data_IF_783635635381
#
_entry.id   IF_783635635381
#
_cell.length_a   1.000
_cell.length_b   1.000
_cell.length_c   1.000
_cell.angle_alpha   90.00
_cell.angle_beta   90.00
_cell.angle_gamma   90.00
#
_symmetry.space_group_name_H-M   'P 1'
#
loop_
_entity.id
_entity.type
_entity.pdbx_description
1 polymer ?
#
# COMPACT_ATOMS: atom_id res chain seq x y z
N UNK A 1 8.25 37.68 32.83
CA UNK A 1 8.94 36.63 32.21
C UNK A 1 8.06 36.23 31.24
N UNK A 2 8.02 36.29 29.89
CA UNK A 2 7.66 35.86 28.76
C UNK A 2 7.77 33.95 28.41
N UNK A 3 7.19 33.17 28.97
CA UNK A 3 7.51 32.19 28.62
C UNK A 3 7.05 32.00 26.64
N UNK A 4 7.86 31.88 26.01
CA UNK A 4 7.99 31.40 24.61
C UNK A 4 7.03 30.49 24.55
N UNK A 5 5.91 30.42 24.66
CA UNK A 5 5.04 29.03 24.00
C UNK A 5 6.05 28.75 22.89
N UNK A 6 6.69 27.58 22.45
CA UNK A 6 7.26 27.33 21.42
C UNK A 6 7.16 25.93 21.12
N UNK A 7 5.66 26.18 20.27
CA UNK A 7 4.41 24.98 19.60
C UNK A 7 5.23 24.16 19.10
N UNK A 8 5.56 23.40 19.41
CA UNK A 8 6.39 21.92 18.20
C UNK A 8 6.37 21.81 17.07
N UNK A 9 6.81 21.94 15.79
CA UNK A 9 6.81 21.84 14.16
C UNK A 9 6.13 20.60 14.73
N UNK A 10 5.27 20.40 13.50
CA UNK A 10 4.53 19.15 12.54
C UNK A 10 5.86 18.21 12.78
N UNK A 11 6.75 18.64 12.28
CA UNK A 11 8.12 17.77 12.03
C UNK A 11 8.28 17.12 13.33
N UNK A 12 8.84 17.85 14.36
CA UNK A 12 8.79 17.46 15.53
C UNK A 12 8.08 16.44 16.19
N UNK A 13 6.57 16.88 15.86
CA UNK A 13 5.69 16.02 16.93
C UNK A 13 5.62 14.57 16.11
N UNK A 14 6.03 14.50 14.66
CA UNK A 14 6.46 13.28 13.88
C UNK A 14 7.03 12.40 14.60
N UNK A 15 8.85 13.29 15.09
CA UNK A 15 9.72 12.29 15.54
C UNK A 15 9.56 12.13 16.52
N UNK A 16 8.40 12.86 17.38
CA UNK A 16 8.25 12.68 18.63
C UNK A 16 7.04 11.11 18.59
N UNK A 17 6.09 11.27 17.75
CA UNK A 17 5.02 10.42 17.34
C UNK A 17 5.71 9.14 17.01
N UNK A 18 6.73 8.68 16.13
CA UNK A 18 7.50 7.51 15.94
C UNK A 18 8.22 7.04 17.15
N UNK A 19 8.95 8.09 18.06
CA UNK A 19 9.52 7.44 19.61
C UNK A 19 8.59 6.58 20.23
N UNK A 20 7.48 7.61 20.56
CA UNK A 20 6.05 6.51 21.14
C UNK A 20 5.66 5.13 20.63
N UNK A 21 6.29 5.13 19.18
CA UNK A 21 5.50 3.84 18.53
C UNK A 21 3.73 4.35 18.35
N UNK A 22 3.22 5.39 17.97
CA UNK A 22 1.96 5.94 17.97
C UNK A 22 1.83 4.74 15.91
N UNK A 23 0.44 4.47 15.28
CA UNK A 23 0.64 3.68 14.55
C UNK A 23 0.92 4.81 13.38
N UNK A 24 1.84 3.63 12.38
CA UNK A 24 2.09 4.13 11.56
C UNK A 24 1.33 5.03 10.32
N UNK A 25 -0.01 3.93 9.98
CA UNK A 25 -0.91 5.02 9.51
C UNK A 25 -1.66 6.86 10.06
N UNK A 26 -1.39 6.71 11.26
CA UNK A 26 -1.41 8.45 11.79
C UNK A 26 -0.47 8.87 11.25
N UNK A 27 0.55 8.21 11.74
CA UNK A 27 2.33 9.00 11.45
C UNK A 27 1.78 9.51 9.72
N UNK A 28 1.89 8.57 9.09
CA UNK A 28 1.96 9.16 7.85
C UNK A 28 0.59 9.84 7.61
N UNK A 29 -0.16 9.97 7.87
CA UNK A 29 -1.53 10.68 7.35
C UNK A 29 -1.72 11.88 8.02
N UNK A 30 -0.68 12.31 8.81
CA UNK A 30 -0.52 13.80 9.46
C UNK A 30 0.67 13.96 8.76
N UNK A 31 1.71 13.20 8.15
CA UNK A 31 2.85 13.75 7.46
C UNK A 31 2.55 14.21 6.04
N UNK A 32 1.21 13.32 5.35
CA UNK A 32 0.47 14.10 4.10
C UNK A 32 -0.40 15.08 4.46
N UNK A 33 -1.17 15.15 5.60
CA UNK A 33 -2.07 15.97 5.47
C UNK A 33 -2.20 16.69 7.12
N UNK A 34 -0.61 17.18 7.01
CA UNK A 34 -0.40 18.13 8.26
C UNK A 34 -1.93 19.29 8.67
N UNK A 35 -2.43 19.82 8.05
CA UNK A 35 -3.80 21.16 8.17
C UNK A 35 -4.94 19.98 9.16
N UNK A 36 -4.34 19.01 9.37
CA UNK A 36 -5.21 18.15 10.25
C UNK A 36 -4.80 17.30 11.73
N UNK A 37 -3.28 18.14 11.93
CA UNK A 37 -2.47 17.85 13.39
C UNK A 37 -3.38 18.37 14.58
N UNK A 38 -3.46 19.79 14.55
CA UNK A 38 -4.43 20.81 15.22
C UNK A 38 -4.91 21.85 14.28
N UNK A 39 -6.25 22.14 14.91
CA UNK A 39 -6.89 23.48 14.44
C UNK A 39 -6.56 25.03 14.62
N UNK A 40 -5.99 25.38 13.61
CA UNK A 40 -5.65 27.06 13.92
C UNK A 40 -6.49 28.09 13.92
N UNK A 41 -6.25 28.58 15.20
CA UNK A 41 -7.31 29.40 15.93
C UNK A 41 -7.69 30.79 15.74
N UNK A 42 -8.82 31.11 15.07
CA UNK A 42 -9.09 32.67 15.63
C UNK A 42 -10.83 31.98 15.66
N UNK A 43 -11.72 30.85 15.22
CA UNK A 43 -12.86 30.90 15.53
C UNK A 43 -13.36 29.64 16.11
N UNK A 44 -13.17 29.32 17.38
CA UNK A 44 -13.73 27.86 18.00
C UNK A 44 -15.02 27.93 18.16
N UNK A 45 -15.98 27.37 18.07
CA UNK A 45 -17.52 27.07 18.57
C UNK A 45 -17.21 26.06 19.01
N UNK A 46 -18.15 26.60 20.47
CA UNK A 46 -18.54 25.84 21.76
C UNK A 46 -19.14 24.75 21.08
N UNK A 47 -18.51 23.36 21.70
CA UNK A 47 -18.94 21.97 21.77
C UNK A 47 -18.81 21.25 20.60
N UNK A 48 -17.99 22.27 19.69
CA UNK A 48 -17.66 21.50 18.52
C UNK A 48 -16.14 20.56 18.86
N UNK A 49 -15.95 19.72 18.57
CA UNK A 49 -14.59 18.61 18.31
C UNK A 49 -13.44 19.41 17.48
N UNK A 50 -12.15 19.19 17.76
CA UNK A 50 -11.30 19.93 17.25
C UNK A 50 -10.10 18.57 17.45
N UNK A 51 -9.36 18.63 16.22
CA UNK A 51 -7.89 17.99 16.21
C UNK A 51 -7.07 18.80 17.28
N UNK A 52 -5.91 18.07 17.96
CA UNK A 52 -4.95 18.59 18.24
C UNK A 52 -3.82 17.18 18.60
N UNK A 53 -2.86 17.84 19.12
CA UNK A 53 -1.69 16.89 19.36
C UNK A 53 -2.10 15.52 20.02
N UNK A 54 -2.55 16.28 21.19
CA UNK A 54 -2.58 15.22 22.49
C UNK A 54 -4.15 14.20 21.68
N UNK A 55 -5.37 14.59 21.15
CA UNK A 55 -5.76 13.84 20.43
C UNK A 55 -5.50 12.95 19.86
N UNK A 56 -4.91 12.82 18.81
CA UNK A 56 -4.22 11.96 18.10
C UNK A 56 -3.30 10.59 18.66
N UNK A 57 -2.62 11.32 19.96
CA UNK A 57 -2.59 10.25 20.90
C UNK A 57 -3.24 9.18 21.39
N UNK A 58 -4.17 10.01 21.83
CA UNK A 58 -5.28 9.59 22.55
C UNK A 58 -6.43 8.63 21.38
N UNK A 59 -6.38 8.82 20.61
CA UNK A 59 -7.20 8.29 19.29
C UNK A 59 -6.11 7.02 19.04
N UNK A 60 -4.86 7.11 19.20
CA UNK A 60 -4.14 5.85 19.49
C UNK A 60 -4.23 5.06 20.15
N UNK A 61 -4.35 5.31 21.29
CA UNK A 61 -4.76 4.65 22.60
C UNK A 61 -5.51 3.51 22.21
N UNK A 62 -6.78 3.98 21.22
CA UNK A 62 -8.15 3.56 21.34
C UNK A 62 -8.17 2.47 20.19
N UNK A 63 -7.58 3.11 19.11
CA UNK A 63 -7.40 2.21 18.08
C UNK A 63 -6.77 0.81 18.11
N UNK A 64 -7.71 -0.52 17.71
CA UNK A 64 -6.88 -1.54 17.17
C UNK A 64 -6.36 -1.47 16.05
N UNK A 65 -5.14 -1.41 15.41
CA UNK A 65 -4.51 -1.95 14.24
C UNK A 65 -5.66 -2.97 13.23
N UNK A 66 -5.94 -3.89 13.78
CA UNK A 66 -7.45 -4.50 13.20
C UNK A 66 -8.71 -3.30 12.39
N UNK A 67 -8.86 -2.37 13.39
CA UNK A 67 -9.88 -1.63 12.88
C UNK A 67 -9.82 -0.67 11.85
N UNK A 68 -8.60 0.03 11.59
CA UNK A 68 -7.97 0.29 10.61
C UNK A 68 -7.98 -0.66 9.18
N UNK A 69 -7.43 -1.94 9.53
CA UNK A 69 -7.36 -2.95 8.18
C UNK A 69 -8.67 -3.09 7.54
N UNK A 70 -9.68 -3.42 8.44
CA UNK A 70 -10.84 -4.02 8.15
C UNK A 70 -12.20 -2.69 8.08
N UNK A 71 -11.84 -1.25 8.23
CA UNK A 71 -12.62 -0.50 8.31
C UNK A 71 -14.14 -0.46 8.71
N UNK A 72 -14.07 -0.67 9.93
CA UNK A 72 -15.27 -0.94 10.42
C UNK A 72 -16.51 0.07 11.09
N UNK A 73 -17.54 -0.33 10.89
CA UNK A 73 -19.07 0.36 10.37
C UNK A 73 -18.62 2.14 11.70
N UNK A 74 -18.36 1.66 13.21
CA UNK A 74 -18.19 2.54 13.93
C UNK A 74 -16.86 3.39 13.97
N UNK A 75 -15.98 3.49 12.96
CA UNK A 75 -14.58 4.07 12.82
C UNK A 75 -15.05 5.21 12.41
N UNK A 76 -15.72 6.05 11.97
CA UNK A 76 -15.89 7.19 11.19
C UNK A 76 -16.38 8.17 12.97
N UNK A 77 -17.88 7.44 13.64
CA UNK A 77 -18.07 7.68 14.74
C UNK A 77 -16.83 7.97 15.82
N UNK A 78 -16.06 7.06 16.06
CA UNK A 78 -15.11 7.24 16.75
C UNK A 78 -13.53 8.06 16.87
N UNK A 79 -13.46 7.94 15.15
CA UNK A 79 -12.84 9.47 14.74
C UNK A 79 -13.15 10.47 15.25
N UNK A 80 -14.41 10.90 14.57
CA UNK A 80 -15.12 12.41 15.13
C UNK A 80 -15.13 12.32 16.88
N UNK A 81 -15.12 11.44 17.65
CA UNK A 81 -15.08 11.89 19.13
C UNK A 81 -14.21 12.18 19.29
N UNK A 82 -12.67 11.54 18.65
CA UNK A 82 -11.40 12.36 18.88
C UNK A 82 -10.70 13.55 18.15
N UNK A 83 -10.92 13.32 17.23
CA UNK A 83 -10.31 14.40 16.29
C UNK A 83 -11.23 15.37 15.41
N UNK A 84 -12.73 15.02 15.67
CA UNK A 84 -13.47 16.27 14.84
C UNK A 84 -13.91 15.77 13.94
N UNK A 85 -14.90 16.28 12.82
CA UNK A 85 -15.73 15.89 11.63
C UNK A 85 -14.95 15.93 10.66
N UNK A 86 -13.90 16.85 10.58
CA UNK A 86 -13.25 17.28 9.22
C UNK A 86 -11.93 16.40 9.28
N UNK A 87 -11.14 15.97 10.24
CA UNK A 87 -10.38 15.33 10.18
C UNK A 87 -10.49 13.74 9.87
N UNK A 88 -11.46 13.23 10.97
CA UNK A 88 -12.19 11.78 11.21
C UNK A 88 -12.39 11.54 9.69
N UNK A 89 -13.46 12.38 8.88
CA UNK A 89 -13.34 11.97 7.10
C UNK A 89 -12.27 11.63 6.64
N UNK A 90 -11.31 12.48 6.63
CA UNK A 90 -10.12 12.41 5.40
C UNK A 90 -9.10 11.15 6.15
N UNK A 91 -9.28 10.89 7.38
CA UNK A 91 -8.31 10.09 8.01
C UNK A 91 -9.27 8.65 7.97
N UNK A 92 -10.44 8.79 7.48
CA UNK A 92 -11.52 7.30 7.17
C UNK A 92 -11.37 7.13 5.92
N UNK A 93 -11.06 8.16 5.19
CA UNK A 93 -10.69 7.88 3.42
C UNK A 93 -9.46 7.37 3.09
N UNK A 94 -8.36 8.14 3.60
CA UNK A 94 -7.16 7.49 4.15
C UNK A 94 -6.95 6.06 4.49
N UNK A 95 -7.54 6.06 5.64
CA UNK A 95 -7.49 4.66 5.92
C UNK A 95 -7.62 3.53 4.95
N UNK A 96 -9.27 3.64 4.25
CA UNK A 96 -10.01 2.60 3.18
C UNK A 96 -9.12 3.06 2.03
N UNK A 97 -8.39 3.79 1.70
CA UNK A 97 -7.34 4.01 0.77
C UNK A 97 -6.20 3.02 1.35
N UNK A 98 -5.47 3.06 2.30
CA UNK A 98 -4.68 2.77 2.65
C UNK A 98 -4.87 0.75 2.93
N UNK A 99 -6.10 0.42 3.33
CA UNK A 99 -6.31 -1.09 3.88
C UNK A 99 -6.82 -1.53 2.29
N UNK A 100 -6.56 -0.98 1.12
CA UNK A 100 -7.08 -1.55 0.19
C UNK A 100 -5.61 -1.69 -0.65
N UNK A 101 -4.35 -1.00 -0.26
CA UNK A 101 -3.13 -1.23 -0.34
C UNK A 101 -2.52 -2.63 -0.48
N UNK A 102 -2.26 -3.34 -1.72
CA UNK A 102 -1.97 -4.88 -1.21
C UNK A 102 -0.52 -4.27 -1.04
N UNK A 103 0.20 -5.14 0.18
CA UNK A 103 1.73 -5.09 0.51
C UNK A 103 2.52 -6.12 -0.67
N UNK A 104 3.85 -5.90 -0.85
CA UNK A 104 4.30 -7.31 -1.36
C UNK A 104 4.49 -8.40 -0.91
N UNK A 105 4.33 -8.53 0.85
CA UNK A 105 4.26 -9.62 1.57
C UNK A 105 2.76 -10.19 1.84
N UNK A 106 1.66 -9.42 1.60
CA UNK A 106 0.48 -9.87 1.23
C UNK A 106 -0.21 -11.23 0.21
N UNK A 107 0.82 -10.23 -0.91
CA UNK A 107 0.92 -11.61 -2.01
C UNK A 107 1.87 -12.86 -1.83
N UNK A 108 2.96 -12.01 -1.83
CA UNK A 108 3.89 -13.39 -2.01
C UNK A 108 3.55 -14.25 -0.91
N UNK A 109 3.93 -13.63 0.69
CA UNK A 109 3.79 -15.09 1.47
C UNK A 109 2.32 -15.19 2.10
N UNK A 110 1.53 -14.49 1.61
CA UNK A 110 -0.10 -14.43 1.92
C UNK A 110 -1.21 -14.87 0.83
N UNK A 111 -0.70 -14.70 -0.33
CA UNK A 111 -1.46 -15.61 -1.54
C UNK A 111 -2.70 -14.32 -1.67
N UNK A 112 -2.36 -13.09 -1.17
CA UNK A 112 -3.87 -12.27 -1.10
C UNK A 112 -4.04 -11.52 -2.46
N UNK A 113 -4.65 -12.58 -3.60
CA UNK A 113 -4.98 -12.43 -4.77
C UNK A 113 -6.39 -11.33 -4.75
N UNK A 114 -6.93 -11.46 -3.45
CA UNK A 114 -8.50 -11.08 -4.05
C UNK A 114 -8.69 -9.60 -4.80
N UNK A 115 -7.71 -8.87 -4.04
CA UNK A 115 -8.39 -7.27 -4.40
C UNK A 115 -7.08 -6.99 -6.00
N UNK A 116 -6.12 -7.79 -6.86
CA UNK A 116 -5.90 -7.57 -7.90
C UNK A 116 -6.50 -7.91 -8.87
N UNK A 117 -7.34 -8.62 -8.44
CA UNK A 117 -8.23 -9.12 -9.85
C UNK A 117 -9.21 -8.08 -10.46
N UNK A 118 -9.42 -7.07 -9.56
CA UNK A 118 -10.07 -5.90 -10.38
C UNK A 118 -8.55 -4.53 -10.70
N UNK A 119 -7.13 -4.74 -10.32
CA UNK A 119 -6.47 -3.80 -10.74
C UNK A 119 -6.57 -3.80 -12.16
N UNK A 120 -6.43 -2.29 -13.19
CA UNK A 120 -5.79 -2.32 -13.96
C UNK A 120 -4.33 -1.87 -14.76
N UNK A 121 -3.84 -1.72 -15.53
CA UNK A 121 -2.27 -1.89 -15.67
C UNK A 121 -1.61 -0.62 -15.13
N UNK A 122 -1.84 0.29 -14.88
CA UNK A 122 -1.48 1.36 -13.95
C UNK A 122 -1.01 1.03 -12.32
N UNK A 123 -2.08 -0.28 -11.80
CA UNK A 123 -1.86 -0.61 -10.63
C UNK A 123 -0.98 -1.35 -10.51
N UNK A 124 -0.45 -2.56 -11.46
CA UNK A 124 0.46 -3.18 -11.49
C UNK A 124 1.76 -2.81 -11.72
N UNK A 125 1.66 -1.57 -12.47
CA UNK A 125 3.32 -1.36 -12.51
C UNK A 125 4.02 -0.39 -11.44
N UNK A 126 2.63 0.19 -10.75
CA UNK A 126 2.91 0.96 -9.32
C UNK A 126 3.72 -0.09 -8.65
N UNK A 127 2.68 -1.13 -8.25
CA UNK A 127 3.32 -2.49 -7.22
C UNK A 127 4.31 -3.35 -8.04
N UNK A 128 4.92 -3.59 -9.35
CA UNK A 128 6.02 -3.85 -9.64
C UNK A 128 7.03 -3.04 -9.10
N UNK A 129 7.08 -1.84 -9.50
CA UNK A 129 8.13 -0.63 -9.39
C UNK A 129 8.13 -1.02 -7.75
N UNK A 130 7.25 -0.96 -6.93
CA UNK A 130 7.95 -1.41 -5.45
C UNK A 130 8.38 -2.55 -5.24
N UNK A 131 7.72 -3.93 -5.89
CA UNK A 131 7.99 -5.22 -5.42
C UNK A 131 9.70 -5.05 -5.98
N UNK A 132 10.46 -4.88 -7.24
CA UNK A 132 11.80 -4.76 -7.61
C UNK A 132 13.16 -4.25 -6.59
N UNK A 133 12.32 -3.28 -5.65
CA UNK A 133 13.25 -2.38 -4.32
C UNK A 133 13.11 -3.20 -3.39
N UNK A 134 12.01 -4.49 -3.40
CA UNK A 134 11.66 -4.95 -1.88
C UNK A 134 12.96 -6.21 -1.45
N UNK A 135 13.15 -5.89 -0.34
CA UNK A 135 13.72 -7.21 0.14
C UNK A 135 13.56 -8.26 0.17
N UNK A 136 12.53 -8.89 -0.05
CA UNK A 136 11.96 -10.22 -0.56
C UNK A 136 12.45 -10.86 -1.67
N UNK A 137 13.30 -9.31 -2.95
CA UNK A 137 13.44 -9.93 -4.23
C UNK A 137 15.21 -10.26 -3.84
N UNK A 138 15.47 -9.43 -2.84
CA UNK A 138 17.47 -10.25 -2.35
C UNK A 138 17.03 -11.11 -1.72
N UNK A 139 15.88 -12.11 -1.24
CA UNK A 139 16.15 -13.37 -0.32
C UNK A 139 16.27 -14.71 -1.04
N UNK A 140 17.11 -15.19 -0.12
CA UNK A 140 18.50 -16.42 -0.55
C UNK A 140 17.64 -17.66 -0.40
N UNK A 141 16.41 -17.63 -0.29
CA UNK A 141 15.45 -18.85 0.17
C UNK A 141 14.01 -18.55 0.07
N UNK A 142 13.38 -18.66 -0.73
CA UNK A 142 12.08 -18.85 -1.27
C UNK A 142 11.42 -20.22 -0.63
N UNK A 143 9.82 -20.11 0.05
CA UNK A 143 9.16 -21.06 0.20
C UNK A 143 8.76 -21.63 -1.23
N UNK A 144 8.31 -23.20 -1.19
CA UNK A 144 6.98 -23.24 -2.31
C UNK A 144 5.66 -22.54 -2.67
N UNK A 145 5.28 -22.25 -1.17
CA UNK A 145 3.79 -21.40 -1.43
C UNK A 145 4.52 -20.07 -1.81
N UNK A 146 5.71 -19.50 -1.79
CA UNK A 146 5.93 -18.25 -2.06
C UNK A 146 6.34 -17.92 -3.39
N UNK A 147 7.27 -19.26 -4.15
CA UNK A 147 7.37 -19.69 -5.59
C UNK A 147 5.91 -19.40 -6.23
N UNK A 148 4.94 -20.39 -5.93
CA UNK A 148 3.59 -20.43 -6.80
C UNK A 148 3.09 -18.88 -6.37
N UNK A 149 2.84 -18.17 -5.27
CA UNK A 149 2.19 -16.94 -5.42
C UNK A 149 2.41 -16.19 -5.87
N UNK A 150 4.41 -16.38 -6.03
CA UNK A 150 4.98 -15.03 -7.31
C UNK A 150 4.34 -15.49 -8.74
N UNK A 151 4.57 -17.17 -8.78
CA UNK A 151 4.09 -17.24 -10.33
C UNK A 151 2.29 -17.21 -10.85
N UNK A 152 1.80 -17.31 -9.67
CA UNK A 152 0.50 -16.90 -10.02
C UNK A 152 0.61 -15.49 -10.12
N UNK A 153 1.24 -14.55 -9.30
CA UNK A 153 0.95 -13.16 -9.61
C UNK A 153 1.32 -12.65 -11.00
N UNK A 154 2.15 -13.23 -11.26
CA UNK A 154 3.31 -13.22 -12.95
C UNK A 154 2.15 -13.37 -13.45
N UNK A 155 1.23 -14.88 -13.81
CA UNK A 155 -0.06 -15.08 -14.32
C UNK A 155 -0.72 -14.09 -14.72
N UNK A 156 -1.07 -13.42 -13.82
CA UNK A 156 -2.17 -11.95 -14.16
C UNK A 156 -1.72 -11.20 -15.29
N UNK A 157 -0.61 -11.33 -15.02
CA UNK A 157 0.01 -9.70 -15.64
C UNK A 157 -0.22 -9.74 -17.08
N UNK A 158 -0.14 -8.72 -17.91
CA UNK A 158 -0.49 -8.65 -19.48
C UNK A 158 0.51 -9.50 -20.05
N UNK A 159 0.76 -9.74 -21.12
CA UNK A 159 2.05 -9.78 -22.29
C UNK A 159 2.87 -9.68 -22.41
N UNK A 160 2.70 -8.06 -22.63
CA UNK A 160 3.99 -7.45 -22.80
C UNK A 160 4.04 -7.10 -20.80
N UNK A 161 3.81 -6.80 -20.08
CA UNK A 161 4.31 -6.70 -18.32
C UNK A 161 5.00 -7.80 -18.46
N UNK A 162 4.50 -9.13 -18.55
CA UNK A 162 5.12 -10.80 -18.49
C UNK A 162 6.87 -10.42 -18.87
N UNK A 163 6.63 -10.10 -19.88
CA UNK A 163 8.05 -9.74 -20.62
C UNK A 163 9.21 -9.03 -20.32
N UNK A 164 8.72 -7.78 -19.30
CA UNK A 164 9.23 -6.69 -18.71
C UNK A 164 9.58 -7.07 -17.43
N UNK A 165 8.66 -7.81 -16.74
CA UNK A 165 9.46 -8.35 -15.66
C UNK A 165 10.45 -9.17 -15.31
N UNK A 166 10.11 -10.41 -16.33
CA UNK A 166 11.08 -11.21 -16.66
C UNK A 166 12.70 -10.93 -16.79
N UNK A 167 13.00 -9.85 -18.14
CA UNK A 167 13.88 -8.96 -18.41
C UNK A 167 14.76 -8.85 -17.12
N UNK A 168 13.92 -7.52 -16.38
CA UNK A 168 14.50 -6.86 -15.53
C UNK A 168 14.54 -7.96 -14.17
N UNK A 169 14.22 -9.07 -13.86
CA UNK A 169 14.49 -9.94 -12.64
C UNK A 169 15.69 -10.39 -13.61
N UNK A 170 15.51 -11.13 -14.82
CA UNK A 170 16.92 -11.67 -15.42
C UNK A 170 18.39 -10.71 -15.50
N UNK A 171 18.05 -9.37 -15.51
CA UNK A 171 18.87 -8.39 -15.79
C UNK A 171 19.88 -8.38 -14.27
N UNK A 172 19.11 -8.72 -12.83
CA UNK A 172 19.64 -8.31 -11.79
C UNK A 172 20.09 -9.84 -11.03
N UNK A 173 19.89 -11.03 -11.67
CA UNK A 173 20.55 -12.50 -11.58
C UNK A 173 20.64 -12.67 -9.64
N UNK A 174 19.32 -12.25 -8.97
CA UNK A 174 19.64 -12.68 -7.80
C UNK A 174 19.29 -14.49 -7.26
N UNK A 175 19.71 -14.35 -6.23
CA UNK A 175 18.74 -15.68 -5.83
C UNK A 175 17.61 -16.12 -5.79
N UNK A 176 16.79 -15.29 -5.29
CA UNK A 176 15.47 -14.81 -5.78
C UNK A 176 14.72 -15.58 -7.49
N UNK A 177 15.92 -14.64 -8.52
CA UNK A 177 15.35 -14.91 -9.42
C UNK A 177 15.83 -16.39 -9.99
N UNK A 178 16.81 -16.77 -9.56
CA UNK A 178 17.26 -18.14 -9.89
C UNK A 178 16.43 -19.39 -9.26
N UNK A 179 16.01 -19.04 -8.49
CA UNK A 179 14.41 -19.57 -8.30
C UNK A 179 13.17 -20.12 -8.64
N UNK A 180 12.92 -18.58 -9.20
CA UNK A 180 11.36 -18.38 -9.86
C UNK A 180 11.95 -18.73 -11.41
N UNK A 181 13.23 -18.34 -12.08
CA UNK A 181 13.07 -18.18 -13.45
C UNK A 181 12.51 -19.72 -14.48
N UNK A 182 12.87 -20.76 -14.18
CA UNK A 182 12.17 -21.83 -14.57
C UNK A 182 10.74 -22.31 -14.95
N UNK A 183 10.45 -21.76 -14.09
CA UNK A 183 8.59 -21.68 -14.25
C UNK A 183 8.10 -20.32 -14.92
N UNK A 184 9.01 -19.08 -14.61
CA UNK A 184 8.33 -18.04 -15.82
C UNK A 184 8.83 -17.98 -16.77
N UNK A 185 9.57 -18.57 -17.43
CA UNK A 185 10.48 -19.29 -18.64
C UNK A 185 9.00 -20.36 -19.49
N UNK A 186 8.84 -21.28 -18.46
CA UNK A 186 7.48 -21.53 -19.26
C UNK A 186 6.26 -21.11 -19.26
N UNK A 187 5.95 -19.90 -19.09
CA UNK A 187 4.81 -19.30 -19.21
C UNK A 187 5.32 -18.40 -20.01
N UNK A 188 6.40 -17.73 -20.54
CA UNK A 188 6.86 -17.35 -21.58
C UNK A 188 6.55 -18.21 -23.00
N UNK A 189 6.90 -19.12 -22.91
CA UNK A 189 6.96 -20.37 -23.68
C UNK A 189 5.50 -20.46 -24.39
N UNK A 190 4.70 -20.47 -23.42
CA UNK A 190 3.41 -20.68 -23.45
C UNK A 190 2.63 -19.66 -24.49
N UNK A 191 3.18 -18.48 -23.55
CA UNK A 191 2.29 -16.92 -24.72
C UNK A 191 2.54 -17.06 -25.91
N UNK A 192 3.85 -17.43 -26.03
CA UNK A 192 4.48 -17.51 -27.40
C UNK A 192 4.00 -18.21 -28.60
N UNK A 193 3.81 -19.19 -27.88
CA UNK A 193 3.21 -20.71 -29.06
C UNK A 193 1.50 -20.55 -28.74
N UNK A 194 1.03 -19.81 -28.36
CA UNK A 194 -0.50 -19.02 -28.16
C UNK A 194 -0.28 -18.39 -29.34
N UNK A 195 -0.34 -17.64 -29.21
CA UNK A 195 0.32 -16.22 -30.19
C UNK A 195 0.38 -16.63 -31.75
N UNK A 196 1.15 -17.82 -31.84
CA UNK A 196 1.80 -18.41 -32.78
C UNK A 196 0.63 -19.20 -33.95
N UNK A 197 -0.10 -19.69 -32.92
CA UNK A 197 -1.84 -20.52 -33.47
C UNK A 197 -2.66 -19.48 -33.96
N UNK A 198 -2.40 -18.68 -33.81
CA UNK A 198 -3.29 -17.07 -34.47
C UNK A 198 -2.65 -16.14 -35.43
N UNK A 199 -1.82 -16.82 -36.56
CA UNK A 199 -1.86 -15.83 -37.37
C UNK A 199 -2.71 -15.43 -38.88
N UNK A 200 -3.76 -14.15 -38.68
CA UNK A 200 -4.08 -13.44 -39.17
C UNK A 200 -5.04 -14.47 -40.31
N UNK A 201 -6.25 -14.27 -39.86
CA UNK A 201 -8.00 -14.72 -40.42
C UNK A 201 -8.50 -13.48 -40.55
N UNK A 202 -7.36 -12.15 -41.28
CA UNK A 202 -8.12 -11.13 -41.85
C UNK A 202 -7.50 -11.25 -43.25
N UNK A 203 -7.04 -11.98 -44.12
CA UNK A 203 -7.06 -11.47 -45.48
C UNK A 203 -8.30 -12.59 -46.07
N UNK A 204 -9.15 -12.11 -46.93
CA UNK A 204 -10.01 -12.42 -47.77
C UNK A 204 -11.68 -12.86 -48.02
N UNK A 205 -12.36 -12.17 -47.87
CA UNK A 205 -13.32 -12.20 -48.71
C UNK A 205 -13.68 -10.45 -49.58
N UNK A 206 -13.66 -11.05 -51.03
CA UNK A 206 -14.28 -10.27 -51.61
C UNK A 206 -15.74 -10.11 -51.52
#
# INVERSE_FOLDING_TARGET
>A
MGCFDVAPTVSEWLEYANAQRVNPMIIEFISGFNEHLESDGDNFIPGKIYPSRRSWFRLNEVLDEKDLLEVKSYLPTLLNAYVGQEAALQFYEFARSYSKEVSIEDVINHGKFGPLKNWKQVEFTKFLDKMYNHPLMEEKSLTDAQKQNFVKLFKMLSAETKITVFQNLSAKKTDFWMQVQGSLGKEIVELTKNSLIHPNDQTGKN
#
